data_IF_681621070921
#
_entry.id   IF_681621070921
#
_cell.length_a   1.000
_cell.length_b   1.000
_cell.length_c   1.000
_cell.angle_alpha   90.00
_cell.angle_beta   90.00
_cell.angle_gamma   90.00
#
_symmetry.space_group_name_H-M   'P 1'
#
loop_
_entity.id
_entity.type
_entity.pdbx_description
1 polymer ?
#
# COMPACT_ATOMS: atom_id res chain seq x y z
N UNK A 1 9.86 -9.59 -15.55
CA UNK A 1 9.14 -8.85 -14.24
C UNK A 1 9.58 -8.58 -13.14
N UNK A 2 11.19 -8.90 -12.81
CA UNK A 2 11.39 -8.73 -11.37
C UNK A 2 12.65 -7.69 -11.39
N UNK A 3 12.56 -6.75 -12.27
CA UNK A 3 14.16 -6.05 -12.50
C UNK A 3 14.01 -4.14 -11.61
N UNK A 4 12.71 -3.66 -11.30
CA UNK A 4 13.06 -2.34 -10.39
C UNK A 4 14.06 -2.75 -9.10
N UNK A 5 14.06 -3.82 -8.33
CA UNK A 5 14.38 -4.09 -6.74
C UNK A 5 16.08 -3.84 -6.97
N UNK A 6 16.27 -4.17 -8.36
CA UNK A 6 18.14 -4.03 -8.25
C UNK A 6 19.05 -2.76 -8.78
N UNK A 7 17.84 -1.91 -8.76
CA UNK A 7 18.40 -0.27 -8.92
C UNK A 7 19.81 0.07 -7.90
N UNK A 8 19.55 -0.38 -6.88
CA UNK A 8 21.04 -0.35 -5.83
C UNK A 8 22.08 -1.36 -6.22
N UNK A 9 21.76 -2.38 -7.18
CA UNK A 9 22.75 -3.05 -7.56
C UNK A 9 23.64 -2.74 -8.75
N UNK A 10 23.26 -1.91 -9.51
CA UNK A 10 23.52 -1.22 -10.83
C UNK A 10 24.81 -0.14 -10.24
N UNK A 11 26.28 -0.86 -10.72
CA UNK A 11 26.76 0.27 -10.46
C UNK A 11 27.19 1.29 -11.43
N UNK A 12 27.75 2.73 -10.78
CA UNK A 12 27.16 3.74 -11.63
C UNK A 12 28.24 3.60 -13.04
N UNK A 13 28.78 2.99 -13.36
CA UNK A 13 29.51 2.81 -14.55
C UNK A 13 28.26 2.37 -15.67
N UNK A 14 27.44 1.09 -15.16
CA UNK A 14 26.78 0.46 -15.94
C UNK A 14 25.83 1.57 -15.90
N UNK A 15 24.93 2.41 -14.71
CA UNK A 15 23.88 3.15 -14.88
C UNK A 15 24.05 4.19 -16.21
N UNK A 16 25.49 5.21 -16.25
CA UNK A 16 25.80 5.49 -17.12
C UNK A 16 25.79 5.50 -18.63
N UNK A 17 25.73 4.08 -19.60
CA UNK A 17 25.22 3.34 -20.30
C UNK A 17 23.99 3.21 -20.44
N UNK A 18 22.97 3.43 -19.80
CA UNK A 18 21.42 4.03 -19.73
C UNK A 18 21.68 5.39 -20.43
N UNK A 19 21.27 5.49 -21.70
CA UNK A 19 21.22 6.95 -22.36
C UNK A 19 19.56 7.77 -21.85
N UNK A 20 18.79 6.98 -21.06
CA UNK A 20 17.51 7.75 -20.72
C UNK A 20 17.56 6.76 -18.97
N UNK A 21 17.13 7.47 -18.37
CA UNK A 21 16.65 7.60 -16.47
C UNK A 21 15.79 7.89 -16.23
N UNK A 22 14.32 7.49 -16.27
CA UNK A 22 13.33 7.18 -15.78
C UNK A 22 13.25 7.69 -14.58
N UNK A 23 12.14 8.40 -13.54
CA UNK A 23 12.12 8.06 -12.50
C UNK A 23 10.06 8.15 -12.38
N UNK A 24 10.44 7.08 -11.85
CA UNK A 24 8.43 6.70 -11.82
C UNK A 24 8.39 7.16 -10.15
N UNK A 25 7.08 7.88 -10.20
CA UNK A 25 6.64 8.56 -9.07
C UNK A 25 5.17 7.60 -8.82
N UNK A 26 4.74 7.57 -7.52
CA UNK A 26 3.37 7.20 -7.31
C UNK A 26 2.41 7.88 -8.10
N UNK A 27 1.31 7.16 -7.97
CA UNK A 27 0.55 8.47 -8.79
C UNK A 27 -0.21 8.89 -7.60
N UNK A 28 -1.32 10.36 -8.03
CA UNK A 28 -2.40 11.10 -7.29
C UNK A 28 -3.58 10.10 -7.52
N UNK A 29 -4.54 10.55 -6.24
CA UNK A 29 -5.62 9.62 -6.06
C UNK A 29 -6.39 9.80 -7.25
N UNK A 30 -6.11 11.02 -7.41
CA UNK A 30 -7.44 11.82 -8.43
C UNK A 30 -7.04 10.99 -10.22
N UNK A 31 -6.07 10.87 -10.39
CA UNK A 31 -5.26 10.36 -11.48
C UNK A 31 -5.82 8.22 -11.19
N UNK A 32 -5.32 7.98 -10.58
CA UNK A 32 -5.82 6.64 -9.96
C UNK A 32 -7.45 6.49 -10.11
N UNK A 33 -8.20 7.24 -9.69
CA UNK A 33 -9.77 6.86 -10.00
C UNK A 33 -9.96 7.22 -11.46
N UNK A 34 -9.65 7.92 -12.30
CA UNK A 34 -9.93 7.49 -13.94
C UNK A 34 -9.43 6.01 -14.24
N UNK A 35 -8.27 5.90 -13.92
CA UNK A 35 -7.78 4.61 -13.71
C UNK A 35 -8.61 3.42 -13.09
N UNK A 36 -9.56 3.76 -12.18
CA UNK A 36 -10.56 2.43 -11.46
C UNK A 36 -11.79 2.91 -12.44
N UNK A 37 -11.89 3.50 -12.67
CA UNK A 37 -13.19 4.17 -13.34
C UNK A 37 -13.31 3.25 -15.00
N UNK A 38 -11.77 3.40 -15.41
CA UNK A 38 -11.71 3.08 -16.88
C UNK A 38 -11.07 1.53 -16.60
N UNK A 39 -11.27 0.71 -15.80
CA UNK A 39 -10.78 -0.43 -15.50
C UNK A 39 -12.50 -1.07 -14.46
N UNK A 40 -13.24 -0.26 -13.86
CA UNK A 40 -14.57 -0.91 -14.38
C UNK A 40 -15.39 -1.16 -15.36
N UNK A 41 -15.17 0.17 -16.12
CA UNK A 41 -16.40 -0.23 -17.68
C UNK A 41 -15.48 -1.40 -18.69
N UNK A 42 -13.71 -1.77 -18.09
CA UNK A 42 -13.11 -2.91 -18.82
C UNK A 42 -13.39 -4.29 -18.52
N UNK A 43 -14.19 -4.15 -17.20
CA UNK A 43 -14.83 -5.13 -15.99
C UNK A 43 -16.62 -5.08 -16.13
N UNK A 44 -17.25 -4.84 -17.32
CA UNK A 44 -18.51 -4.48 -17.29
C UNK A 44 -19.43 -4.08 -15.96
N UNK A 45 -18.87 -3.34 -15.33
CA UNK A 45 -19.31 -2.80 -13.91
C UNK A 45 -19.54 -1.81 -13.98
N UNK A 46 -20.89 -1.15 -13.27
CA UNK A 46 -20.82 0.50 -13.04
C UNK A 46 -20.24 0.80 -11.74
N UNK A 47 -19.62 1.84 -11.86
CA UNK A 47 -19.20 2.17 -9.92
C UNK A 47 -19.18 4.10 -9.96
N UNK A 48 -19.72 4.23 -9.16
CA UNK A 48 -20.00 5.67 -8.37
C UNK A 48 -18.41 6.14 -8.14
N UNK A 49 -18.80 7.67 -8.75
CA UNK A 49 -17.32 8.38 -8.42
C UNK A 49 -16.37 8.93 -7.11
N UNK A 50 -17.34 8.35 -6.23
CA UNK A 50 -17.16 8.49 -4.92
C UNK A 50 -16.45 7.24 -4.49
N UNK A 51 -17.17 6.28 -5.30
CA UNK A 51 -16.57 4.79 -4.60
C UNK A 51 -15.02 4.53 -5.17
N UNK A 52 -14.79 5.10 -6.80
CA UNK A 52 -13.32 5.05 -7.78
C UNK A 52 -12.77 5.88 -6.50
N UNK A 53 -12.98 6.92 -6.18
CA UNK A 53 -12.30 7.78 -5.41
C UNK A 53 -11.59 7.29 -4.32
N UNK A 54 -12.91 6.21 -3.59
CA UNK A 54 -12.23 6.18 -2.28
C UNK A 54 -11.25 4.50 -2.43
N UNK A 55 -11.33 3.42 -3.37
CA UNK A 55 -10.87 2.92 -4.09
C UNK A 55 -9.34 3.74 -4.30
N UNK A 56 -9.34 4.53 -5.07
CA UNK A 56 -7.91 5.25 -5.47
C UNK A 56 -7.24 5.51 -4.21
N UNK A 57 -7.97 6.22 -3.20
CA UNK A 57 -7.12 6.68 -1.81
C UNK A 57 -6.55 5.69 -0.85
N UNK A 58 -6.97 4.76 -1.06
CA UNK A 58 -6.48 3.31 -0.56
C UNK A 58 -5.73 2.34 -1.40
N UNK A 59 -5.05 2.46 -2.47
CA UNK A 59 -4.41 1.87 -3.38
C UNK A 59 -3.27 2.36 -3.11
N UNK A 60 -2.62 2.99 -2.32
CA UNK A 60 -1.16 3.35 -2.29
C UNK A 60 -0.22 4.05 -3.08
N UNK A 61 -1.08 4.67 -3.90
CA UNK A 61 -0.23 5.52 -5.37
C UNK A 61 0.18 4.49 -6.88
N UNK A 62 -0.61 3.10 -6.13
CA UNK A 62 0.07 2.03 -7.32
C UNK A 62 -1.48 1.74 -8.20
N UNK A 63 -1.51 1.98 -9.40
CA UNK A 63 -2.70 1.52 -10.47
C UNK A 63 -2.67 -0.19 -9.84
N UNK A 64 -1.39 -1.12 -9.78
CA UNK A 64 -1.93 -2.48 -9.73
C UNK A 64 -2.66 -2.78 -8.47
N UNK A 65 -2.30 -2.02 -7.67
CA UNK A 65 -3.14 -2.26 -6.17
C UNK A 65 -4.64 -1.64 -6.32
N UNK A 66 -5.08 -0.13 -7.17
CA UNK A 66 -6.01 0.10 -7.53
C UNK A 66 -7.42 -0.89 -8.20
N UNK A 67 -6.52 -1.67 -9.55
CA UNK A 67 -6.92 -2.65 -10.17
C UNK A 67 -7.13 -3.90 -9.28
N UNK A 68 -6.38 -4.55 -8.04
CA UNK A 68 -6.48 -5.28 -7.23
C UNK A 68 -7.76 -5.42 -6.93
N UNK A 69 -7.83 -4.30 -5.76
CA UNK A 69 -8.96 -3.74 -4.86
C UNK A 69 -10.68 -3.82 -5.68
N UNK A 70 -10.29 -3.19 -6.79
CA UNK A 70 -11.23 -2.91 -7.45
C UNK A 70 -12.17 -4.20 -7.93
N UNK A 71 -11.12 -5.01 -8.45
CA UNK A 71 -11.76 -6.63 -8.57
C UNK A 71 -12.57 -7.52 -7.41
N UNK A 72 -12.08 -6.99 -6.33
CA UNK A 72 -12.27 -7.34 -4.52
C UNK A 72 -13.69 -6.82 -4.63
N UNK A 73 -13.81 -5.44 -4.93
CA UNK A 73 -15.07 -4.69 -4.72
C UNK A 73 -16.03 -4.81 -5.49
N UNK A 74 -15.92 -5.40 -6.91
CA UNK A 74 -16.93 -5.63 -7.70
C UNK A 74 -17.32 -7.28 -6.80
N UNK A 75 -16.63 -8.15 -6.58
CA UNK A 75 -17.00 -9.25 -6.27
C UNK A 75 -18.08 -9.36 -5.22
N UNK A 76 -17.75 -8.11 -4.12
CA UNK A 76 -18.25 -8.04 -2.90
C UNK A 76 -20.01 -7.42 -4.12
N UNK A 77 -19.95 -6.71 -4.79
CA UNK A 77 -21.19 -5.86 -5.87
C UNK A 77 -22.02 -6.92 -5.99
N UNK A 78 -21.23 -7.90 -6.37
CA UNK A 78 -22.06 -9.28 -7.49
C UNK A 78 -22.76 -9.78 -6.31
N UNK A 79 -21.98 -9.92 -5.34
CA UNK A 79 -23.03 -11.01 -4.04
C UNK A 79 -23.77 -10.14 -3.14
N UNK A 80 -23.58 -9.09 -2.66
CA UNK A 80 -24.19 -8.07 -2.06
C UNK A 80 -24.98 -6.91 -2.30
N UNK A 81 -24.68 -6.99 -3.63
CA UNK A 81 -25.71 -5.48 -4.12
C UNK A 81 -26.09 -5.95 -5.49
N UNK A 82 -26.64 -5.35 -6.29
CA UNK A 82 -27.20 -5.32 -7.55
C UNK A 82 -25.79 -5.43 -9.08
N UNK A 83 -24.98 -5.87 -8.91
CA UNK A 83 -23.59 -5.65 -9.71
C UNK A 83 -23.02 -4.28 -9.49
N UNK A 84 -24.14 -3.23 -8.82
CA UNK A 84 -23.30 -1.83 -9.11
C UNK A 84 -22.30 -1.42 -7.47
N UNK A 85 -21.41 -0.46 -7.77
CA UNK A 85 -20.40 -0.32 -7.02
C UNK A 85 -20.72 1.24 -6.71
N UNK A 86 -21.49 1.08 -5.35
CA UNK A 86 -21.66 2.67 -4.86
C UNK A 86 -20.41 2.56 -3.19
N UNK A 87 -20.50 3.64 -3.06
CA UNK A 87 -19.12 3.83 -1.66
C UNK A 87 -19.70 2.93 -0.71
N UNK A 88 -20.65 2.50 0.15
CA UNK A 88 -20.97 1.73 0.90
C UNK A 88 -20.65 -0.08 1.04
N UNK A 89 -20.77 -0.28 -0.52
CA UNK A 89 -20.76 -1.61 -0.71
C UNK A 89 -18.73 -1.64 -1.10
N UNK A 90 -18.42 -0.62 -1.16
CA UNK A 90 -17.00 -0.18 -1.17
C UNK A 90 -16.24 0.13 -0.30
N UNK A 91 -16.79 0.71 0.78
CA UNK A 91 -16.64 0.28 2.13
C UNK A 91 -16.25 -0.94 3.09
N UNK A 92 -17.36 -1.32 2.83
CA UNK A 92 -17.68 -2.93 3.34
C UNK A 92 -16.75 -3.92 2.72
N UNK A 93 -16.72 -3.78 1.50
CA UNK A 93 -15.72 -4.87 0.74
C UNK A 93 -13.86 -4.47 1.79
N UNK A 94 -13.99 -3.21 1.28
CA UNK A 94 -12.68 -3.05 2.15
C UNK A 94 -12.01 -3.02 3.42
N UNK A 95 -13.09 -2.62 4.44
CA UNK A 95 -12.87 -3.27 5.63
C UNK A 95 -12.80 -4.63 5.69
N UNK A 96 -13.98 -6.14 5.22
CA UNK A 96 -13.37 -7.20 4.72
C UNK A 96 -12.54 -7.27 4.87
N UNK A 97 -11.29 -6.93 3.70
CA UNK A 97 -10.46 -7.07 3.18
C UNK A 97 -9.14 -6.48 4.39
N UNK A 98 -9.62 -5.68 5.37
CA UNK A 98 -8.67 -5.33 6.62
C UNK A 98 -7.87 -3.99 5.80
N UNK A 99 -8.94 -3.17 5.07
CA UNK A 99 -8.02 -2.28 4.40
C UNK A 99 -8.37 -0.90 5.40
N UNK A 100 -7.90 -0.33 6.04
CA UNK A 100 -8.13 0.61 6.72
C UNK A 100 -8.02 1.84 5.99
N UNK A 101 -8.69 3.38 6.54
CA UNK A 101 -8.93 4.51 5.85
C UNK A 101 -7.78 5.11 5.39
N UNK A 102 -6.78 4.73 5.80
CA UNK A 102 -5.19 5.02 5.19
C UNK A 102 -4.81 4.33 4.12
N UNK A 103 -5.24 3.52 3.98
CA UNK A 103 -5.02 1.99 3.00
C UNK A 103 -3.69 0.99 3.54
N UNK A 104 -3.79 1.27 4.75
CA UNK A 104 -2.68 0.41 5.79
C UNK A 104 -3.48 -1.13 5.92
N UNK A 105 -2.99 -2.17 5.41
CA UNK A 105 -3.58 -3.51 5.45
C UNK A 105 -2.96 -3.82 7.08
N UNK A 106 -3.51 -5.35 7.04
CA UNK A 106 -3.38 -6.22 8.47
C UNK A 106 -1.90 -6.43 8.54
N UNK A 107 -0.91 -6.11 7.61
CA UNK A 107 0.37 -6.27 8.25
C UNK A 107 1.16 -5.23 8.48
N UNK A 108 0.42 -4.13 7.41
CA UNK A 108 1.27 -2.67 8.29
C UNK A 108 0.71 -2.18 9.90
N UNK A 109 -0.59 -2.68 10.21
CA UNK A 109 -0.85 -2.43 11.39
C UNK A 109 -0.27 -3.10 12.66
N UNK A 110 0.18 -4.78 11.69
CA UNK A 110 0.93 -5.46 12.58
C UNK A 110 2.26 -5.19 12.83
N UNK A 111 3.22 -4.68 12.01
CA UNK A 111 4.44 -4.15 12.08
C UNK A 111 4.39 -2.77 12.84
N UNK A 112 3.79 -2.20 12.61
CA UNK A 112 3.38 -1.10 13.13
C UNK A 112 3.64 -0.86 15.28
N UNK A 113 2.00 -1.86 15.27
CA UNK A 113 1.86 -2.46 16.64
C UNK A 113 2.83 -2.99 17.33
N UNK A 114 3.70 -3.91 16.66
CA UNK A 114 4.82 -4.46 16.69
C UNK A 114 5.91 -3.41 17.22
N UNK A 115 6.10 -2.75 16.17
CA UNK A 115 7.28 -1.83 16.85
C UNK A 115 6.96 -0.99 18.21
N UNK A 116 5.52 -0.26 18.35
CA UNK A 116 5.13 0.07 19.47
C UNK A 116 5.13 -0.64 20.52
N UNK A 117 4.02 -1.51 20.75
CA UNK A 117 4.08 -2.38 21.93
C UNK A 117 5.04 -3.07 22.59
N UNK A 118 5.42 -3.67 21.59
CA UNK A 118 6.79 -4.65 22.01
C UNK A 118 8.35 -4.08 22.19
N UNK A 119 8.48 -3.36 21.13
CA UNK A 119 9.77 -2.60 21.29
C UNK A 119 9.45 -0.19 21.35
N UNK A 120 8.43 -0.25 22.38
CA UNK A 120 8.34 0.92 22.75
C UNK A 120 8.69 2.09 21.20
N UNK A 121 8.29 2.05 20.68
CA UNK A 121 8.72 2.92 19.79
C UNK A 121 10.14 2.66 18.99
N UNK A 122 10.80 1.88 19.00
CA UNK A 122 11.87 1.49 18.29
C UNK A 122 12.99 2.40 19.02
N UNK A 123 14.47 2.46 18.38
CA UNK A 123 14.65 1.73 16.99
C UNK A 123 14.97 0.34 17.66
N UNK A 124 14.43 -0.23 16.27
CA UNK A 124 14.36 -2.01 16.05
C UNK A 124 14.95 -2.39 14.86
N UNK A 125 15.63 -3.20 14.78
CA UNK A 125 16.14 -4.38 13.85
C UNK A 125 15.26 -4.75 12.97
N UNK A 126 15.47 -4.46 11.33
CA UNK A 126 14.47 -5.18 10.56
C UNK A 126 14.48 -6.98 10.74
N UNK A 127 15.48 -7.57 11.13
CA UNK A 127 15.32 -9.09 11.26
C UNK A 127 14.53 -9.18 12.52
N UNK A 128 14.37 -8.70 13.44
CA UNK A 128 13.71 -8.63 15.03
C UNK A 128 12.18 -8.25 14.62
N UNK A 129 11.66 -7.22 14.12
CA UNK A 129 10.53 -7.13 13.26
C UNK A 129 10.00 -8.10 12.58
N UNK A 130 10.75 -8.37 11.70
CA UNK A 130 10.68 -9.79 10.74
C UNK A 130 10.31 -10.99 11.22
N UNK A 131 11.12 -11.49 12.44
CA UNK A 131 10.42 -12.43 13.46
C UNK A 131 9.78 -12.21 14.40
N UNK A 132 9.31 -10.88 14.84
CA UNK A 132 8.17 -10.58 15.85
C UNK A 132 7.20 -10.77 15.09
N UNK A 133 7.04 -10.28 13.90
CA UNK A 133 5.50 -10.60 12.50
C UNK A 133 5.26 -11.84 11.94
N UNK A 134 6.39 -12.40 11.71
CA UNK A 134 6.50 -13.64 10.99
C UNK A 134 6.71 -13.68 9.45
N UNK A 135 7.06 -12.50 9.37
CA UNK A 135 7.11 -12.46 7.81
C UNK A 135 8.69 -12.12 7.07
N UNK A 136 9.17 -12.37 6.32
CA UNK A 136 10.74 -12.54 5.59
C UNK A 136 11.29 -11.27 5.90
N UNK A 137 12.53 -10.78 6.08
CA UNK A 137 13.29 -9.33 6.14
C UNK A 137 12.77 -8.28 4.56
N UNK A 138 13.54 -9.45 4.12
CA UNK A 138 12.95 -8.94 2.62
C UNK A 138 11.99 -8.36 2.16
N UNK A 139 10.76 -9.00 2.43
CA UNK A 139 9.24 -8.71 2.07
C UNK A 139 8.66 -7.37 2.77
N UNK A 140 9.74 -7.45 4.34
CA UNK A 140 9.45 -6.13 4.94
C UNK A 140 9.92 -5.13 4.24
N UNK A 141 11.19 -4.89 3.86
CA UNK A 141 11.85 -3.77 3.03
C UNK A 141 11.22 -3.58 2.04
N UNK A 142 10.92 -4.24 1.21
CA UNK A 142 10.72 -4.44 -0.11
C UNK A 142 9.53 -3.76 -0.55
N UNK A 143 8.13 -4.12 0.59
CA UNK A 143 6.74 -4.07 0.08
C UNK A 143 6.15 -3.06 0.94
N UNK A 144 6.56 -3.49 2.60
CA UNK A 144 5.58 -2.64 3.91
C UNK A 144 6.49 -1.63 4.09
N UNK A 145 8.21 -1.09 4.13
CA UNK A 145 8.61 -0.17 4.67
C UNK A 145 8.63 1.03 3.79
N UNK A 146 8.60 0.61 2.50
CA UNK A 146 8.32 2.30 1.46
C UNK A 146 7.38 2.45 1.48
N UNK A 147 6.30 2.27 1.65
CA UNK A 147 4.73 2.73 1.90
C UNK A 147 4.68 3.48 3.79
N UNK A 148 5.09 2.73 4.49
CA UNK A 148 5.27 3.19 5.88
C UNK A 148 5.60 3.97 5.99
N UNK A 149 6.73 4.15 4.86
CA UNK A 149 7.69 5.33 5.33
C UNK A 149 7.32 6.99 4.57
N UNK A 150 7.13 6.69 3.21
CA UNK A 150 6.24 7.31 2.06
C UNK A 150 4.82 8.16 3.06
N UNK A 151 4.04 7.22 3.95
CA UNK A 151 2.48 7.99 4.58
C UNK A 151 3.35 8.26 5.84
N UNK A 152 4.30 8.42 6.22
CA UNK A 152 5.06 9.26 7.50
C UNK A 152 4.93 8.09 8.93
N UNK A 153 4.20 6.53 8.75
CA UNK A 153 4.10 6.28 9.73
C UNK A 153 5.70 5.55 10.68
N UNK A 154 6.50 5.40 9.46
CA UNK A 154 8.07 4.61 9.89
C UNK A 154 9.04 5.34 9.75
N UNK A 155 9.94 5.71 10.58
CA UNK A 155 11.50 6.45 9.88
C UNK A 155 12.25 5.47 10.11
N UNK A 156 13.85 5.14 8.91
CA UNK A 156 14.39 4.45 9.10
C UNK A 156 15.93 5.56 9.80
N UNK A 157 16.48 5.06 10.50
CA UNK A 157 17.57 5.21 11.34
C UNK A 157 18.35 4.30 11.11
N UNK A 158 19.90 4.88 11.24
CA UNK A 158 21.08 3.69 11.85
C UNK A 158 21.02 2.99 12.52
N UNK A 159 20.30 2.83 13.69
CA UNK A 159 20.06 1.87 14.81
C UNK A 159 18.55 1.22 14.09
N UNK A 160 17.90 1.13 13.26
CA UNK A 160 16.76 0.63 13.03
C UNK A 160 15.51 1.02 12.87
N UNK A 161 14.21 0.83 12.96
CA UNK A 161 12.92 1.75 12.53
C UNK A 161 12.50 1.83 13.49
N UNK A 162 12.01 3.05 13.70
CA UNK A 162 11.01 3.94 14.87
C UNK A 162 9.89 4.35 14.10
N UNK A 163 8.95 3.85 15.00
CA UNK A 163 7.25 4.57 14.75
C UNK A 163 7.34 5.70 14.76
N UNK A 164 6.62 6.65 14.14
CA UNK A 164 6.63 8.48 14.18
C UNK A 164 5.27 8.50 15.50
N UNK A 165 5.12 9.61 15.58
CA UNK A 165 4.15 9.80 16.24
C UNK A 165 2.67 9.49 15.80
N UNK A 166 2.46 10.11 13.70
CA UNK A 166 1.50 9.42 13.09
C UNK A 166 0.81 8.16 13.46
N UNK A 167 1.83 7.45 13.75
CA UNK A 167 1.39 5.60 14.34
C UNK A 167 1.16 5.40 15.38
N UNK A 168 1.60 6.03 16.54
CA UNK A 168 1.03 6.32 17.55
C UNK A 168 -0.90 6.82 17.68
N UNK A 169 -1.00 7.43 16.88
CA UNK A 169 -2.11 8.72 16.80
C UNK A 169 -3.24 7.44 15.93
N UNK A 170 -2.65 6.21 15.16
CA UNK A 170 -3.45 5.53 14.13
C UNK A 170 -3.88 4.63 14.68
N UNK A 171 -2.92 4.35 15.62
CA UNK A 171 -3.18 2.66 16.53
C UNK A 171 -3.71 2.86 17.82
N UNK A 172 -3.81 3.97 18.39
CA UNK A 172 -4.61 4.40 19.31
C UNK A 172 -4.25 4.27 20.29
#
# INVERSE_FOLDING_TARGET
LGDVYKRQLLTSPLRARFGIQCHLEYYDASVLQGIVRRSAGILDVSIDDDAALEVALRSRGTPRIANALLRRVRDFAMVKGEGHIDIDITRIALSALNIDARGLDRMDNRILGTIIEKFRGGPVGLNTIATAVGEEAGTIEEVYEPFLIKEGFLKRTPRGREATELAYRHLG
#
